data_IF_757993217175
#
_entry.id   IF_757993217175
#
_cell.length_a   1.000
_cell.length_b   1.000
_cell.length_c   1.000
_cell.angle_alpha   90.00
_cell.angle_beta   90.00
_cell.angle_gamma   90.00
#
_symmetry.space_group_name_H-M   'P 1'
#
loop_
_entity.id
_entity.type
_entity.pdbx_description
1 polymer ?
#
# COMPACT_ATOMS: atom_id res chain seq x y z
N UNK A 1 26.03 -7.83 -43.00
CA UNK A 1 24.87 -8.46 -42.75
C UNK A 1 24.53 -8.81 -41.03
N UNK A 2 25.88 -9.18 -40.75
CA UNK A 2 26.08 -8.84 -38.75
C UNK A 2 25.86 -7.58 -38.49
N UNK A 3 26.39 -6.21 -38.39
CA UNK A 3 25.96 -5.20 -38.19
C UNK A 3 24.82 -4.43 -38.37
N UNK A 4 23.71 -4.83 -39.63
CA UNK A 4 22.78 -4.28 -39.44
C UNK A 4 21.65 -4.85 -38.82
N UNK A 5 22.06 -6.20 -38.47
CA UNK A 5 20.97 -6.63 -37.20
C UNK A 5 21.13 -6.36 -35.82
N UNK A 6 22.33 -5.97 -35.73
CA UNK A 6 22.31 -5.26 -34.04
C UNK A 6 22.24 -4.38 -33.99
N UNK A 7 22.03 -3.25 -35.17
CA UNK A 7 21.42 -1.72 -35.06
C UNK A 7 19.85 -1.79 -35.00
N UNK A 8 19.32 -2.96 -35.62
CA UNK A 8 17.81 -2.85 -35.81
C UNK A 8 17.37 -3.15 -34.07
N UNK A 9 18.07 -4.38 -33.69
CA UNK A 9 17.61 -4.70 -32.24
C UNK A 9 17.58 -3.86 -30.82
N UNK A 10 18.61 -2.63 -31.27
CA UNK A 10 18.53 -1.40 -30.30
C UNK A 10 17.94 -0.91 -30.86
N UNK A 11 17.13 -0.54 -31.92
CA UNK A 11 16.41 0.10 -32.28
C UNK A 11 15.14 -0.35 -31.74
N UNK A 12 14.13 -1.62 -32.22
CA UNK A 12 13.05 -1.84 -31.27
C UNK A 12 13.67 -1.55 -30.07
N UNK A 13 14.65 -1.98 -29.35
CA UNK A 13 14.62 -1.72 -27.41
C UNK A 13 14.61 -0.43 -27.20
N UNK A 14 15.03 0.40 -27.72
CA UNK A 14 14.98 2.00 -27.99
C UNK A 14 12.79 2.85 -27.69
N UNK A 15 11.88 2.14 -28.71
CA UNK A 15 10.99 2.21 -29.35
C UNK A 15 10.07 1.62 -27.74
N UNK A 16 10.76 0.44 -27.51
CA UNK A 16 9.61 0.00 -26.46
C UNK A 16 10.09 0.39 -24.67
N UNK A 17 11.39 1.06 -24.86
CA UNK A 17 11.13 1.97 -23.66
C UNK A 17 11.07 3.37 -23.51
N UNK A 18 10.44 4.01 -24.80
CA UNK A 18 9.88 5.07 -24.71
C UNK A 18 8.59 5.23 -24.84
N UNK A 19 7.58 4.16 -25.17
CA UNK A 19 6.13 3.39 -24.69
C UNK A 19 5.76 3.79 -23.77
N UNK A 20 6.44 3.13 -22.76
CA UNK A 20 6.96 3.09 -21.00
C UNK A 20 6.31 3.99 -20.37
N UNK A 21 7.31 4.92 -20.91
CA UNK A 21 7.12 6.52 -20.15
C UNK A 21 6.38 7.63 -20.71
N UNK A 22 5.26 7.40 -21.16
CA UNK A 22 4.39 8.48 -21.77
C UNK A 22 2.93 8.23 -21.39
N UNK A 23 2.09 7.68 -20.17
CA UNK A 23 1.32 7.65 -19.30
C UNK A 23 1.05 6.57 -18.57
N UNK A 24 1.65 6.30 -17.98
CA UNK A 24 1.68 5.10 -16.70
C UNK A 24 0.21 5.67 -16.18
N UNK A 25 -0.79 4.84 -16.69
CA UNK A 25 -2.34 5.22 -16.34
C UNK A 25 -2.56 3.95 -15.23
N UNK A 26 -1.75 2.82 -15.24
CA UNK A 26 -1.53 1.53 -14.06
C UNK A 26 -1.52 2.17 -12.90
N UNK A 27 -0.94 2.92 -12.30
CA UNK A 27 -0.37 3.66 -11.45
C UNK A 27 -1.59 4.21 -10.78
N UNK A 28 -2.85 4.78 -11.48
CA UNK A 28 -3.35 6.08 -10.99
C UNK A 28 -4.68 5.02 -10.21
N UNK A 29 -5.02 6.36 -8.82
CA UNK A 29 -6.18 5.65 -7.71
C UNK A 29 -6.83 6.33 -8.73
N UNK A 30 -7.98 5.88 -7.88
CA UNK A 30 -9.60 6.46 -8.76
C UNK A 30 -10.50 6.27 -7.33
N UNK A 31 -11.71 7.02 -6.96
CA UNK A 31 -12.53 7.03 -6.06
C UNK A 31 -12.59 8.57 -5.67
N UNK A 32 -12.76 8.71 -4.19
CA UNK A 32 -12.57 9.69 -3.35
C UNK A 32 -11.16 10.14 -3.05
N UNK A 33 -10.72 11.05 -2.63
CA UNK A 33 -9.35 11.94 -2.56
C UNK A 33 -9.68 12.22 -1.02
N UNK A 34 -8.72 11.96 -0.39
CA UNK A 34 -8.42 12.44 1.19
C UNK A 34 -6.85 12.86 1.29
N UNK A 35 -6.50 13.89 1.47
CA UNK A 35 -5.47 14.68 1.18
C UNK A 35 -4.83 14.77 2.86
N UNK A 36 -3.63 14.96 2.71
CA UNK A 36 -2.71 15.15 4.32
C UNK A 36 -2.93 13.91 5.53
N UNK A 37 -3.45 12.78 4.98
CA UNK A 37 -2.99 11.30 5.59
C UNK A 37 -2.12 11.37 5.92
N UNK A 38 -1.82 11.15 7.66
CA UNK A 38 -0.81 10.10 7.98
C UNK A 38 -0.63 8.88 7.48
N UNK A 39 0.29 8.85 6.86
CA UNK A 39 0.78 6.83 6.96
C UNK A 39 2.06 6.88 7.90
N UNK A 40 1.80 5.62 8.92
CA UNK A 40 2.83 5.18 9.42
C UNK A 40 2.97 3.35 8.98
N UNK A 41 3.82 2.77 9.23
CA UNK A 41 4.25 1.59 9.07
C UNK A 41 4.37 0.80 10.39
N UNK A 42 3.59 -0.64 10.63
CA UNK A 42 3.89 -1.28 11.79
C UNK A 42 3.60 -2.60 11.34
N UNK A 43 4.21 -4.07 12.22
CA UNK A 43 4.56 -4.83 11.77
C UNK A 43 3.90 -5.87 12.99
N UNK A 44 3.80 -7.32 12.63
CA UNK A 44 3.02 -8.34 13.22
C UNK A 44 3.90 -8.76 14.02
N UNK A 45 3.66 -9.00 15.43
CA UNK A 45 4.51 -9.38 16.85
C UNK A 45 3.80 -10.58 16.73
N UNK A 46 4.24 -11.97 16.04
CA UNK A 46 3.76 -13.47 16.26
C UNK A 46 4.12 -13.92 17.65
N UNK A 47 5.22 -13.20 18.57
CA UNK A 47 5.76 -13.58 19.73
C UNK A 47 4.99 -12.56 21.02
N UNK A 48 3.78 -12.12 20.40
CA UNK A 48 2.96 -11.67 21.25
C UNK A 48 2.07 -12.61 21.73
N UNK A 49 1.62 -12.49 23.11
CA UNK A 49 0.34 -13.30 23.84
C UNK A 49 -0.79 -12.43 23.23
N UNK A 50 -0.52 -11.39 22.97
CA UNK A 50 -2.20 -10.81 22.34
C UNK A 50 -1.89 -11.31 20.85
N UNK A 51 -3.95 -12.04 20.66
CA UNK A 51 -3.72 -11.74 19.27
C UNK A 51 -4.04 -11.06 18.28
N UNK A 52 -4.43 -9.75 19.19
CA UNK A 52 -4.82 -8.76 17.88
C UNK A 52 -2.78 -7.91 17.64
N UNK A 53 -1.89 -8.29 17.87
CA UNK A 53 -0.65 -7.75 17.50
C UNK A 53 -0.15 -9.00 16.44
N UNK A 54 -1.22 -9.30 15.94
CA UNK A 54 -0.69 -10.23 14.75
C UNK A 54 -1.50 -11.32 14.04
N UNK A 55 -3.05 -10.77 14.30
CA UNK A 55 -4.24 -11.17 13.58
C UNK A 55 -5.34 -9.65 13.49
N UNK A 56 -6.11 -9.56 12.38
CA UNK A 56 -7.20 -8.41 12.16
C UNK A 56 -8.46 -8.50 13.01
N UNK A 57 -9.13 -7.31 13.13
CA UNK A 57 -10.33 -7.77 13.66
C UNK A 57 -11.06 -8.86 13.20
N UNK A 58 -10.84 -9.67 12.34
CA UNK A 58 -11.73 -10.67 12.21
C UNK A 58 -11.28 -12.30 12.89
N UNK A 59 -10.06 -11.75 13.41
CA UNK A 59 -9.00 -13.41 13.36
C UNK A 59 -8.33 -13.60 11.74
N UNK A 60 -8.45 -12.67 11.18
CA UNK A 60 -7.46 -13.45 10.22
C UNK A 60 -6.02 -12.52 10.04
N UNK A 61 -5.13 -13.40 9.52
CA UNK A 61 -3.89 -13.22 9.25
C UNK A 61 -3.55 -11.81 8.43
N UNK A 62 -2.68 -11.26 9.35
CA UNK A 62 -2.22 -9.53 8.64
C UNK A 62 -1.35 -10.04 7.17
N UNK A 63 -1.85 -9.11 6.28
CA UNK A 63 -0.96 -9.17 5.00
C UNK A 63 0.04 -8.14 4.66
N UNK A 64 1.03 -8.48 4.74
CA UNK A 64 2.39 -7.85 4.51
C UNK A 64 2.35 -6.82 3.63
N UNK A 65 2.71 -6.01 3.47
CA UNK A 65 3.16 -5.25 1.99
C UNK A 65 4.62 -5.70 0.98
N UNK A 66 5.18 -6.61 2.04
CA UNK A 66 6.68 -7.32 1.22
C UNK A 66 5.60 -9.14 0.80
N UNK A 67 4.86 -9.23 1.40
CA UNK A 67 4.30 -10.44 1.22
C UNK A 67 3.34 -10.36 -0.07
N UNK A 68 3.22 -9.18 -0.89
CA UNK A 68 2.54 -8.93 -1.64
C UNK A 68 3.24 -8.45 -2.73
N UNK A 69 4.50 -7.72 -2.15
CA UNK A 69 5.28 -7.69 -3.21
C UNK A 69 6.18 -8.84 -3.89
N UNK A 70 6.33 -9.99 -3.26
CA UNK A 70 7.02 -11.49 -3.34
C UNK A 70 5.99 -12.04 -3.77
N UNK A 71 4.63 -11.58 -4.07
CA UNK A 71 3.39 -12.44 -4.88
C UNK A 71 2.79 -13.46 -3.92
N UNK A 72 3.06 -13.25 -2.61
CA UNK A 72 2.25 -14.55 -1.31
C UNK A 72 1.23 -13.75 -0.95
N UNK A 73 0.78 -12.40 -1.58
CA UNK A 73 -0.43 -12.00 -1.06
C UNK A 73 -1.47 -11.63 -2.10
N UNK A 74 -2.69 -11.24 -2.39
CA UNK A 74 -3.59 -10.29 -2.65
C UNK A 74 -3.65 -8.98 -2.37
N UNK A 75 -3.42 -8.48 -1.60
CA UNK A 75 -3.72 -7.45 -0.66
C UNK A 75 -3.16 -7.29 0.18
N UNK A 76 -2.85 -5.91 0.84
CA UNK A 76 -1.64 -5.55 1.50
C UNK A 76 -2.86 -4.68 3.06
N UNK A 77 -2.77 -5.70 4.58
CA UNK A 77 -3.81 -5.06 4.75
C UNK A 77 -2.89 -3.62 5.62
N UNK A 78 -4.19 -2.96 6.55
CA UNK A 78 -3.72 -1.43 6.87
C UNK A 78 -4.70 -1.53 8.05
N UNK A 79 -4.01 -0.87 8.78
CA UNK A 79 -5.06 -0.58 9.92
C UNK A 79 -5.83 1.06 9.95
N UNK A 80 -7.39 1.14 10.36
CA UNK A 80 -7.76 2.32 10.52
C UNK A 80 -8.89 2.27 11.49
N UNK A 81 -9.50 3.61 11.42
CA UNK A 81 -10.82 3.63 12.56
C UNK A 81 -11.61 3.11 11.79
N UNK A 82 -11.91 1.35 11.80
CA UNK A 82 -12.83 0.84 11.87
C UNK A 82 -14.05 0.77 13.05
N UNK A 83 -14.06 1.29 13.95
CA UNK A 83 -14.79 1.68 14.74
C UNK A 83 -15.57 2.94 14.81
N UNK A 84 -15.55 4.41 13.95
CA UNK A 84 -15.60 5.36 13.88
C UNK A 84 -16.91 4.72 12.22
N UNK A 85 -16.37 3.80 11.70
CA UNK A 85 -17.64 2.93 10.93
C UNK A 85 -16.86 3.01 9.50
N UNK A 86 -15.07 3.10 9.50
CA UNK A 86 -14.95 2.51 8.16
C UNK A 86 -15.65 1.03 7.77
N UNK A 87 -15.97 0.64 6.65
CA UNK A 87 -15.92 -0.82 6.47
C UNK A 87 -15.25 -1.75 6.88
N UNK A 88 -15.23 -2.98 6.66
CA UNK A 88 -14.18 -3.91 7.14
C UNK A 88 -13.76 -4.28 5.55
N UNK A 89 -12.85 -4.36 5.42
CA UNK A 89 -12.18 -4.64 3.67
C UNK A 89 -12.37 -3.59 2.68
N UNK A 90 -12.63 -2.27 3.25
CA UNK A 90 -12.57 -0.86 2.09
C UNK A 90 -11.23 -1.10 1.90
N UNK A 91 -11.59 -1.15 0.12
CA UNK A 91 -10.44 -0.81 -0.75
C UNK A 91 -9.77 0.33 -0.21
N UNK A 92 -8.45 0.98 -0.77
CA UNK A 92 -7.95 1.80 -0.36
C UNK A 92 -6.48 1.92 -1.61
N UNK A 93 -6.26 2.94 -2.19
CA UNK A 93 -5.44 3.76 -2.96
C UNK A 93 -4.28 4.13 -2.70
N UNK A 94 -3.05 4.18 -2.85
CA UNK A 94 -1.90 5.49 -2.22
C UNK A 94 -0.95 5.69 -3.18
N UNK A 95 -1.10 7.20 -4.64
CA UNK A 95 -0.51 6.92 -5.22
C UNK A 95 0.62 7.02 -5.22
N UNK A 96 1.71 7.50 -4.16
CA UNK A 96 3.23 7.40 -3.53
C UNK A 96 3.51 6.34 -3.40
N UNK A 97 2.63 4.89 -2.70
CA UNK A 97 3.28 3.99 -2.51
C UNK A 97 3.05 3.24 -4.02
N UNK A 98 2.31 3.42 -4.98
CA UNK A 98 2.02 2.71 -6.45
C UNK A 98 3.09 3.40 -7.20
N UNK A 99 3.52 4.59 -7.27
CA UNK A 99 4.81 5.19 -7.68
C UNK A 99 6.09 4.56 -7.28
N UNK A 100 6.40 4.77 -6.02
CA UNK A 100 7.83 3.91 -5.38
C UNK A 100 7.45 2.50 -5.63
N UNK A 101 6.84 1.42 -5.76
CA UNK A 101 6.69 0.54 -6.48
C UNK A 101 6.82 0.00 -7.62
N UNK A 102 6.04 0.81 -7.83
CA UNK A 102 5.64 1.22 -9.86
C UNK A 102 4.73 0.07 -10.08
N UNK A 103 3.93 -0.51 -9.54
CA UNK A 103 2.50 -1.28 -9.12
C UNK A 103 1.78 -0.59 -8.62
N UNK A 104 0.72 -1.03 -8.85
CA UNK A 104 -0.16 -0.60 -8.03
C UNK A 104 -0.36 -2.09 -6.79
N UNK A 105 -0.44 -0.96 -5.37
CA UNK A 105 -0.79 -1.68 -4.19
C UNK A 105 -2.40 -1.89 -3.62
N UNK A 106 -2.86 -2.81 -3.66
CA UNK A 106 -3.57 -2.95 -3.00
C UNK A 106 -4.07 -2.97 -1.75
N UNK A 107 -5.02 -1.86 -1.08
CA UNK A 107 -4.81 -2.08 0.45
C UNK A 107 -6.03 -2.37 0.78
N UNK A 108 -5.95 -2.79 1.93
CA UNK A 108 -7.40 -3.05 2.63
C UNK A 108 -7.50 -2.68 4.03
N UNK A 109 -8.17 -1.42 4.83
CA UNK A 109 -9.09 -1.52 5.84
C UNK A 109 -9.42 -2.60 6.78
N UNK A 110 -8.64 -3.33 7.08
CA UNK A 110 -8.87 -4.58 8.13
C UNK A 110 -8.48 -5.05 9.46
N UNK A 111 -7.46 -3.87 9.47
CA UNK A 111 -6.92 -3.82 11.16
C UNK A 111 -7.28 -2.68 11.45
N UNK A 112 -7.20 -2.54 12.90
CA UNK A 112 -7.89 -1.37 13.84
C UNK A 112 -6.60 -0.96 14.38
N UNK A 113 -6.65 0.48 13.89
CA UNK A 113 -5.78 1.46 14.90
C UNK A 113 -6.67 2.55 16.14
N UNK A 114 -6.10 2.82 17.09
CA UNK A 114 -6.68 3.26 17.75
C UNK A 114 -5.68 4.99 17.76
N UNK A 115 -6.50 5.96 17.54
CA UNK A 115 -5.61 7.46 17.52
C UNK A 115 -6.51 8.25 18.62
N UNK A 116 -5.90 8.63 19.23
CA UNK A 116 -6.38 9.79 20.67
C UNK A 116 -7.25 10.87 19.54
N UNK A 117 -6.80 11.19 18.65
CA UNK A 117 -7.40 12.78 18.35
C UNK A 117 -8.38 12.58 17.04
N UNK A 118 -8.88 10.55 17.02
CA UNK A 118 -10.07 10.51 16.48
C UNK A 118 -11.02 10.34 16.93
N UNK A 119 -12.31 11.09 15.92
CA UNK A 119 -14.04 11.05 16.77
C UNK A 119 -14.38 10.17 16.71
N UNK A 120 -15.05 9.38 17.63
CA UNK A 120 -15.42 8.32 17.60
C UNK A 120 -17.25 8.30 16.80
N UNK A 121 -17.70 9.26 16.20
CA UNK A 121 -18.55 9.45 15.56
C UNK A 121 -19.21 9.60 14.03
N UNK A 122 -17.55 9.45 13.45
CA UNK A 122 -17.59 9.58 12.01
C UNK A 122 -16.09 9.07 11.55
N UNK A 123 -16.47 8.27 10.48
CA UNK A 123 -15.16 7.55 9.74
C UNK A 123 -14.39 8.59 9.52
N UNK A 124 -13.08 8.17 9.83
CA UNK A 124 -11.93 9.12 9.81
C UNK A 124 -10.91 8.50 8.88
N UNK A 125 -10.67 8.94 7.99
CA UNK A 125 -9.47 8.61 6.75
C UNK A 125 -8.10 9.74 6.65
N UNK A 126 -7.72 10.42 7.73
CA UNK A 126 -6.89 10.87 8.83
C UNK A 126 -5.75 10.70 9.10
N UNK A 127 -5.61 8.91 9.23
CA UNK A 127 -4.47 8.49 9.54
C UNK A 127 -4.71 6.84 8.87
N UNK A 128 -3.93 6.26 8.48
CA UNK A 128 -3.72 4.61 8.25
C UNK A 128 -2.24 4.11 8.61
N UNK A 129 -2.23 3.09 9.59
CA UNK A 129 -0.87 2.35 9.44
C UNK A 129 -0.98 0.96 9.04
N UNK A 130 0.27 0.83 7.65
CA UNK A 130 0.08 -0.16 6.67
C UNK A 130 0.97 -1.12 7.17
N UNK A 131 1.10 -2.56 7.23
CA UNK A 131 1.10 -3.81 7.51
C UNK A 131 2.27 -4.33 6.45
N UNK A 132 3.75 -4.16 7.51
CA UNK A 132 5.07 -4.30 6.59
C UNK A 132 5.42 -5.89 7.69
N UNK A 133 6.74 -6.56 7.38
CA UNK A 133 6.92 -7.59 7.88
C UNK A 133 7.76 -7.92 8.89
N UNK A 134 8.33 -6.80 9.07
CA UNK A 134 9.68 -6.36 10.34
C UNK A 134 9.71 -5.34 11.09
N UNK A 135 10.34 -5.51 11.84
CA UNK A 135 10.59 -4.19 12.13
C UNK A 135 11.59 -2.92 11.65
N UNK A 136 12.48 -3.23 10.83
CA UNK A 136 13.43 -2.97 10.05
C UNK A 136 12.56 -2.03 8.84
N UNK A 137 11.46 -2.93 8.21
CA UNK A 137 11.34 -2.33 7.21
C UNK A 137 9.83 -1.11 7.50
N UNK A 138 9.57 -0.94 8.96
CA UNK A 138 9.30 -0.23 8.99
C UNK A 138 10.15 1.37 9.52
N UNK A 139 11.34 1.43 8.89
CA UNK A 139 12.00 2.46 8.93
C UNK A 139 12.33 3.06 7.29
N UNK A 140 11.13 2.48 6.43
CA UNK A 140 11.63 3.07 4.78
C UNK A 140 10.68 4.08 5.28
N UNK A 141 11.21 4.89 4.51
CA UNK A 141 10.70 6.22 4.48
C UNK A 141 9.52 6.79 3.22
N UNK A 142 9.50 5.68 2.58
CA UNK A 142 8.19 5.43 1.69
C UNK A 142 6.65 4.83 2.24
N UNK A 143 7.18 4.25 3.39
CA UNK A 143 5.83 3.62 4.30
C UNK A 143 5.16 4.32 5.57
N UNK A 144 6.15 5.79 6.15
CA UNK A 144 5.63 6.99 6.51
C UNK A 144 5.58 7.86 6.01
N UNK A 145 4.68 9.00 6.30
CA UNK A 145 4.55 10.42 5.80
C UNK A 145 3.37 10.61 5.34
N UNK A 146 2.92 11.97 5.14
CA UNK A 146 1.59 12.40 4.72
C UNK A 146 1.81 11.89 3.15
N UNK A 147 0.43 11.48 2.89
CA UNK A 147 0.21 10.76 1.68
C UNK A 147 -1.36 11.56 0.99
N UNK A 148 -1.85 11.11 0.02
CA UNK A 148 -3.20 10.66 -0.49
C UNK A 148 -3.66 9.50 -0.50
N UNK A 149 -4.85 9.63 0.36
CA UNK A 149 -5.63 8.44 -0.30
C UNK A 149 -6.81 8.32 -0.35
N UNK A 150 -7.28 7.59 -1.47
CA UNK A 150 -8.18 7.37 -1.99
C UNK A 150 -8.66 5.84 -2.13
N UNK A 151 -10.16 6.23 -1.65
CA UNK A 151 -11.31 5.32 -1.41
C UNK A 151 -12.57 5.42 -2.67
#
# INVERSE_FOLDING_TARGET
LKFLFTLYVLFQRSEFILERSLHRTDLNCSGRAYYNVTLAAYYPNFDSDDVSDYLDVRMKKLRTLQDFLDGRGEFVTVSMDLDGGIPYGTKLCIPQLNEKFQRQIPLQARDRSHYDDVKTSSPDFSHLDICVRTEEDTYDNSVNGIVTLYV
#
